data_IF_078020442967
#
_entry.id   IF_078020442967
#
_cell.length_a   1.000
_cell.length_b   1.000
_cell.length_c   1.000
_cell.angle_alpha   90.00
_cell.angle_beta   90.00
_cell.angle_gamma   90.00
#
_symmetry.space_group_name_H-M   'P 1'
#
loop_
_entity.id
_entity.type
_entity.pdbx_description
1 polymer ?
#
# COMPACT_ATOMS: atom_id res chain seq x y z
N UNK A 1 -2.26 15.07 6.15
CA UNK A 1 -3.59 14.74 5.72
C UNK A 1 -4.27 13.74 6.74
N UNK A 2 -5.59 13.47 6.45
CA UNK A 2 -5.70 12.17 7.91
C UNK A 2 -4.95 11.03 7.71
N UNK A 3 -4.68 10.45 6.54
CA UNK A 3 -4.47 9.11 5.98
C UNK A 3 -3.06 9.68 6.55
N UNK A 4 -2.08 10.18 6.71
CA UNK A 4 -0.52 10.58 7.14
C UNK A 4 -0.55 10.61 8.53
N UNK A 5 -1.68 11.28 8.72
CA UNK A 5 -1.91 11.54 10.95
C UNK A 5 -1.75 9.75 11.02
N UNK A 6 -2.44 8.88 10.41
CA UNK A 6 -3.12 7.21 11.01
C UNK A 6 -1.57 6.79 10.67
N UNK A 7 -0.53 6.46 9.89
CA UNK A 7 0.39 6.30 9.60
C UNK A 7 1.28 6.66 10.62
N UNK A 8 1.61 8.02 11.07
CA UNK A 8 2.14 8.55 12.12
C UNK A 8 1.88 7.95 13.19
N UNK A 9 0.61 7.87 13.75
CA UNK A 9 0.15 7.30 15.27
C UNK A 9 0.30 5.58 15.14
N UNK A 10 0.19 5.07 14.04
CA UNK A 10 0.47 3.47 13.60
C UNK A 10 2.30 3.49 14.34
N UNK A 11 3.12 3.85 13.73
CA UNK A 11 5.12 3.90 14.09
C UNK A 11 4.65 4.41 15.87
N UNK A 12 4.34 5.44 15.81
CA UNK A 12 4.20 5.86 16.97
C UNK A 12 3.92 4.67 18.37
N UNK A 13 3.05 3.81 17.88
CA UNK A 13 2.73 1.70 18.99
C UNK A 13 3.16 1.04 17.83
N UNK A 14 4.31 1.13 17.77
CA UNK A 14 5.53 0.60 17.27
C UNK A 14 5.27 -0.29 16.17
N UNK A 15 3.95 -0.29 15.03
CA UNK A 15 3.71 -0.92 14.10
C UNK A 15 4.69 -0.61 12.51
N UNK A 16 4.45 -1.51 11.78
CA UNK A 16 5.96 -1.37 10.87
C UNK A 16 5.11 -0.80 9.88
N UNK A 17 5.03 0.52 8.78
CA UNK A 17 4.69 0.81 7.68
C UNK A 17 4.85 0.58 6.81
N UNK A 18 4.22 -0.14 6.08
CA UNK A 18 4.38 -0.70 4.74
C UNK A 18 3.70 0.06 3.21
N UNK A 19 4.35 0.61 2.50
CA UNK A 19 3.89 1.25 1.39
C UNK A 19 3.40 0.39 0.17
N UNK A 20 2.64 0.49 -0.25
CA UNK A 20 2.74 -0.86 -1.46
C UNK A 20 1.79 -0.04 -2.46
N UNK A 21 2.80 0.14 -3.86
CA UNK A 21 2.22 1.80 -4.57
C UNK A 21 2.06 0.66 -6.01
N UNK A 22 0.47 0.71 -6.77
CA UNK A 22 0.72 0.79 -8.52
C UNK A 22 1.48 1.61 -9.33
N UNK A 23 2.32 2.38 -8.71
CA UNK A 23 3.58 2.92 -9.25
C UNK A 23 4.86 2.33 -10.07
N UNK A 24 4.88 2.37 -11.20
CA UNK A 24 6.19 1.37 -11.57
C UNK A 24 7.12 2.27 -11.26
N UNK A 25 7.83 0.75 -10.78
CA UNK A 25 9.24 1.26 -9.67
C UNK A 25 10.31 2.29 -10.78
N UNK A 26 10.19 3.09 -12.10
CA UNK A 26 10.71 3.74 -13.02
C UNK A 26 10.39 5.06 -11.94
N UNK A 27 9.63 5.10 -10.99
CA UNK A 27 8.69 6.63 -11.03
C UNK A 27 9.11 6.60 -9.69
N UNK A 28 10.08 5.58 -9.10
CA UNK A 28 10.48 5.20 -7.63
C UNK A 28 10.86 6.88 -6.88
N UNK A 29 12.05 7.17 -7.58
CA UNK A 29 12.59 8.57 -6.92
C UNK A 29 11.68 9.72 -6.63
N UNK A 30 11.68 10.43 -7.90
CA UNK A 30 9.74 11.03 -7.55
C UNK A 30 9.03 10.90 -6.58
N UNK A 31 8.67 9.69 -6.27
CA UNK A 31 7.75 9.03 -5.21
C UNK A 31 8.41 9.15 -3.86
N UNK A 32 9.59 8.54 -3.42
CA UNK A 32 10.69 8.76 -1.91
C UNK A 32 11.05 10.34 -2.10
N UNK A 33 10.63 11.31 -2.77
CA UNK A 33 10.34 12.25 -2.96
C UNK A 33 9.54 13.47 -2.42
N UNK A 34 8.61 12.43 -2.58
CA UNK A 34 7.16 13.20 -2.21
C UNK A 34 7.57 12.80 -0.62
N UNK A 35 7.01 11.51 -0.40
CA UNK A 35 7.34 10.82 0.76
C UNK A 35 8.43 11.77 1.66
N UNK A 36 9.48 12.10 1.65
CA UNK A 36 10.57 12.45 2.48
C UNK A 36 10.05 13.77 2.48
N UNK A 37 9.37 14.99 1.76
CA UNK A 37 8.81 16.27 1.42
C UNK A 37 7.64 15.96 2.59
N UNK A 38 6.78 15.09 2.67
CA UNK A 38 5.71 15.48 3.68
C UNK A 38 6.36 14.61 5.44
N UNK A 39 7.51 14.04 5.38
CA UNK A 39 7.88 13.38 6.24
C UNK A 39 7.02 11.95 6.67
N UNK A 40 7.17 11.19 5.57
CA UNK A 40 5.91 10.30 5.94
C UNK A 40 6.91 8.92 6.24
N UNK A 41 7.34 8.83 7.44
CA UNK A 41 7.92 7.51 7.84
C UNK A 41 7.67 6.20 7.62
N UNK A 42 8.27 5.40 6.98
CA UNK A 42 7.85 4.01 6.76
C UNK A 42 8.68 3.15 6.50
N UNK A 43 8.79 1.81 6.78
CA UNK A 43 9.63 0.51 6.78
C UNK A 43 10.02 0.07 5.46
N UNK A 44 8.65 -0.02 4.54
CA UNK A 44 8.85 -0.42 3.22
C UNK A 44 8.41 -0.53 2.04
N UNK A 45 8.79 0.21 0.67
CA UNK A 45 8.38 0.56 -0.04
C UNK A 45 7.64 -0.66 -1.11
N UNK A 46 7.16 -1.30 -1.52
CA UNK A 46 7.15 -2.29 -2.92
C UNK A 46 6.07 -1.22 -4.29
N UNK A 47 6.32 -1.83 -5.36
CA UNK A 47 6.18 -1.05 -6.32
C UNK A 47 5.93 -1.75 -7.42
N UNK A 48 5.12 -1.26 -8.63
CA UNK A 48 5.05 -2.08 -9.74
C UNK A 48 6.56 -2.21 -10.11
N UNK A 49 6.54 -3.61 -11.26
CA UNK A 49 7.66 -3.71 -11.69
C UNK A 49 7.95 -2.80 -13.14
N UNK A 50 8.85 -1.93 -13.29
CA UNK A 50 8.54 -1.01 -14.49
C UNK A 50 7.99 -2.31 -15.97
N UNK A 51 7.44 -1.73 -16.79
CA UNK A 51 6.67 -2.08 -18.15
C UNK A 51 5.54 -3.31 -17.76
N UNK A 52 5.37 -3.28 -16.22
CA UNK A 52 4.19 -4.22 -15.90
C UNK A 52 2.78 -3.95 -15.93
N UNK A 53 2.20 -4.14 -17.26
CA UNK A 53 0.51 -3.23 -17.06
C UNK A 53 -0.38 -4.10 -16.98
N UNK A 54 -0.17 -5.09 -16.00
CA UNK A 54 -1.38 -5.67 -15.60
C UNK A 54 -2.34 -5.13 -14.79
N UNK A 55 -3.47 -5.49 -14.49
CA UNK A 55 -4.05 -5.19 -13.36
C UNK A 55 -3.63 -4.76 -12.16
N UNK A 56 -4.15 -3.41 -11.36
CA UNK A 56 -3.15 -3.16 -10.35
C UNK A 56 -3.81 -4.07 -9.25
N UNK A 57 -4.72 -4.52 -9.03
CA UNK A 57 -5.40 -5.37 -7.55
C UNK A 57 -4.34 -6.58 -8.27
N UNK A 58 -3.98 -7.40 -9.39
CA UNK A 58 -3.25 -8.13 -9.95
C UNK A 58 -1.87 -8.02 -9.29
N UNK A 59 -1.20 -7.19 -9.29
CA UNK A 59 0.12 -6.93 -8.94
C UNK A 59 0.21 -6.64 -7.25
N UNK A 60 -0.67 -6.21 -6.88
CA UNK A 60 -0.81 -5.64 -5.08
C UNK A 60 -0.64 -6.76 -5.11
N UNK A 61 -1.49 -7.85 -4.95
CA UNK A 61 -2.27 -9.53 -4.67
C UNK A 61 -0.89 -9.98 -4.67
N UNK A 62 0.07 -10.34 -5.83
CA UNK A 62 1.66 -10.85 -6.11
C UNK A 62 2.70 -9.99 -5.02
N UNK A 63 2.79 -9.01 -5.08
CA UNK A 63 3.96 -8.22 -4.27
C UNK A 63 3.20 -8.35 -2.67
N UNK A 64 2.09 -8.42 -2.32
CA UNK A 64 1.62 -9.48 -0.71
C UNK A 64 1.83 -10.53 -0.50
N UNK A 65 2.00 -11.06 -1.54
CA UNK A 65 1.77 -12.97 -1.11
C UNK A 65 3.43 -13.05 -1.26
N UNK A 66 4.59 -12.02 -1.86
CA UNK A 66 5.33 -12.59 -2.00
C UNK A 66 6.07 -11.79 -0.80
N UNK A 67 5.88 -10.96 -0.26
CA UNK A 67 6.88 -9.71 0.37
C UNK A 67 6.01 -9.53 1.51
N UNK A 68 4.98 -10.07 1.82
CA UNK A 68 4.12 -9.59 2.71
C UNK A 68 3.76 -10.57 3.76
N UNK A 69 3.66 -11.28 3.26
CA UNK A 69 2.35 -12.91 4.00
C UNK A 69 3.28 -13.39 4.17
N UNK A 70 3.11 -13.74 5.47
CA UNK A 70 3.90 -14.83 6.29
C UNK A 70 5.38 -14.48 7.01
N UNK A 71 5.83 -13.17 7.01
CA UNK A 71 6.64 -12.32 7.01
C UNK A 71 6.08 -11.23 8.15
N UNK A 72 4.93 -10.84 7.83
CA UNK A 72 4.49 -9.69 8.93
C UNK A 72 2.74 -10.09 9.47
N UNK A 73 2.34 -9.71 10.43
CA UNK A 73 0.91 -9.82 10.75
C UNK A 73 0.20 -8.03 10.57
N UNK A 74 -0.66 -8.62 9.45
CA UNK A 74 -1.77 -7.41 8.85
C UNK A 74 -2.52 -7.24 9.54
N UNK A 75 -2.64 -5.73 10.36
CA UNK A 75 -3.59 -5.20 10.82
C UNK A 75 -4.80 -4.62 10.16
N UNK A 76 -4.43 -3.73 9.60
CA UNK A 76 -5.46 -3.23 8.32
C UNK A 76 -4.57 -2.89 7.23
N UNK A 77 -5.54 -2.67 5.93
CA UNK A 77 -4.65 -1.91 5.35
C UNK A 77 -5.83 -0.48 4.99
N UNK A 78 -5.08 0.72 3.77
CA UNK A 78 -5.47 1.92 3.84
C UNK A 78 -6.03 1.82 2.00
N UNK A 79 -6.80 1.73 1.29
CA UNK A 79 -6.65 1.61 -0.17
C UNK A 79 -7.84 2.60 -0.54
N UNK A 80 -7.91 3.21 -1.65
CA UNK A 80 -9.00 3.89 -2.71
C UNK A 80 -9.74 3.23 -3.55
N UNK A 81 -9.39 2.12 -4.22
CA UNK A 81 -9.88 1.83 -5.26
C UNK A 81 -10.39 0.77 -5.18
N UNK A 82 -11.80 0.61 -5.57
CA UNK A 82 -12.91 -0.60 -5.62
C UNK A 82 -12.43 -1.92 -6.23
N UNK A 83 -11.60 -1.80 -7.19
CA UNK A 83 -11.23 -3.35 -7.48
C UNK A 83 -9.81 -4.00 -6.67
N UNK A 84 -9.33 -3.42 -6.21
CA UNK A 84 -8.40 -2.96 -4.98
C UNK A 84 -8.59 -3.41 -3.61
N UNK A 85 -9.31 -2.78 -3.15
CA UNK A 85 -10.54 -3.14 -2.17
C UNK A 85 -10.99 -4.15 -2.06
N UNK A 86 -11.60 -4.34 -2.98
CA UNK A 86 -12.28 -5.85 -3.10
C UNK A 86 -11.57 -7.17 -3.35
N UNK A 87 -10.55 -6.87 -3.71
CA UNK A 87 -8.99 -7.76 -3.61
C UNK A 87 -9.02 -8.27 -2.64
N UNK A 88 -8.62 -7.31 -1.28
CA UNK A 88 -8.21 -7.54 -0.12
C UNK A 88 -8.95 -8.27 0.79
N UNK A 89 -10.24 -7.32 0.44
CA UNK A 89 -11.17 -7.99 1.63
C UNK A 89 -11.80 -9.58 1.09
N UNK A 90 -12.14 -9.62 -0.37
CA UNK A 90 -12.50 -11.17 -0.83
C UNK A 90 -12.13 -12.11 -1.17
N UNK A 91 -10.90 -11.68 -1.18
CA UNK A 91 -9.72 -13.04 -1.82
C UNK A 91 -8.76 -13.41 -0.80
N UNK A 92 -8.25 -12.02 0.01
CA UNK A 92 -7.56 -12.08 1.20
C UNK A 92 -8.02 -12.35 2.63
N UNK A 93 -8.89 -11.81 2.19
CA UNK A 93 -9.83 -12.07 3.78
C UNK A 93 -9.41 -10.92 4.91
N UNK A 94 -8.71 -9.44 4.24
CA UNK A 94 -8.12 -8.74 5.22
C UNK A 94 -8.81 -7.44 5.52
N UNK A 95 -8.65 -6.98 6.57
CA UNK A 95 -8.81 -5.47 6.91
C UNK A 95 -8.70 -4.71 5.96
N UNK A 96 -9.54 -4.24 5.36
CA UNK A 96 -9.40 -2.67 4.39
C UNK A 96 -10.29 -1.92 4.63
N UNK A 97 -9.78 -0.43 5.32
CA UNK A 97 -10.45 0.46 5.21
C UNK A 97 -10.34 1.60 3.63
N UNK A 98 -11.31 1.43 3.14
CA UNK A 98 -11.34 2.40 1.97
C UNK A 98 -11.60 3.77 2.36
N UNK A 99 -10.27 4.57 2.17
CA UNK A 99 -10.45 6.25 1.86
C UNK A 99 -11.07 7.12 1.42
N UNK A 100 -11.27 6.58 0.39
CA UNK A 100 -12.79 7.70 -0.82
C UNK A 100 -13.09 6.90 -1.15
N UNK A 101 -13.51 7.54 -2.38
CA UNK A 101 -14.28 6.98 -3.26
C UNK A 101 -13.64 6.68 -4.46
N UNK A 102 -13.86 5.62 -4.91
CA UNK A 102 -12.49 4.59 -5.79
C UNK A 102 -12.75 3.83 -6.95
N UNK A 103 -14.42 4.24 -7.86
CA UNK A 103 -15.14 3.70 -8.83
C UNK A 103 -14.04 4.00 -10.28
N UNK A 104 -13.05 3.81 -10.27
CA UNK A 104 -12.00 3.67 -11.53
C UNK A 104 -10.97 2.69 -11.45
#
# INVERSE_FOLDING_TARGET
TPVAMVLNMAKQQGYKVILLSGRENAYREPTERFLAKYQIDYDLLLMRDTNDYRKDNIIKKELFLEEIQGKYFVEFLLDDRNQVVDMWRRELALPCFQVNYGDF
#
